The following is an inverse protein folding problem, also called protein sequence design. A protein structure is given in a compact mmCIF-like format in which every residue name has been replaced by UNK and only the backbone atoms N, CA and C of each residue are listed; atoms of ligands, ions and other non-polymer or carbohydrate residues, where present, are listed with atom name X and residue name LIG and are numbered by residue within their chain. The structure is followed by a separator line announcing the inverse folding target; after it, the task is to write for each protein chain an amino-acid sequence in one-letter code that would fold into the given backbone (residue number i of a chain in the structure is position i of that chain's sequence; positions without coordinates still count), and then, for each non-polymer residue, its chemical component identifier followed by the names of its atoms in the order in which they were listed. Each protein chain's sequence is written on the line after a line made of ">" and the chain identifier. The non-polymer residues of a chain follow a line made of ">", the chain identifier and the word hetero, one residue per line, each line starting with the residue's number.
data_IF_386905846843
#
_entry.id   IF_386905846843
#
_cell.length_a   1.000
_cell.length_b   1.000
_cell.length_c   1.000
_cell.angle_alpha   90.00
_cell.angle_beta   90.00
_cell.angle_gamma   90.00
#
_symmetry.space_group_name_H-M   'P 1'
#
loop_
_entity.id
_entity.type
_entity.pdbx_description
1 polymer ?
#
# COMPACT_ATOMS: atom_id res chain seq x y z
N UNK A 1 19.96 -18.97 18.63
CA UNK A 1 18.70 -18.03 18.14
C UNK A 1 17.98 -17.59 19.79
N UNK A 2 18.29 -16.31 19.41
CA UNK A 2 17.45 -15.77 21.07
C UNK A 2 16.30 -15.72 21.30
N UNK A 3 16.66 -16.32 22.48
CA UNK A 3 15.02 -16.47 23.00
C UNK A 3 13.74 -15.74 23.02
N UNK A 4 13.11 -14.54 22.19
CA UNK A 4 12.31 -13.78 22.57
C UNK A 4 11.23 -13.69 23.52
N UNK A 5 11.16 -13.53 24.38
CA UNK A 5 9.85 -13.62 25.25
C UNK A 5 9.39 -12.50 25.65
N UNK A 6 7.92 -12.35 25.85
CA UNK A 6 7.61 -11.28 27.05
C UNK A 6 8.45 -10.78 27.85
N UNK A 7 9.05 -11.64 29.04
CA UNK A 7 9.87 -11.21 30.34
C UNK A 7 11.14 -10.63 29.43
N UNK A 8 11.78 -11.35 28.48
CA UNK A 8 13.39 -10.28 27.60
C UNK A 8 12.92 -9.19 27.07
N UNK A 9 11.57 -8.92 26.58
CA UNK A 9 11.19 -7.05 26.50
C UNK A 9 11.17 -6.25 27.11
N UNK A 10 11.19 -6.45 28.87
CA UNK A 10 10.46 -6.38 30.38
C UNK A 10 12.01 -4.81 30.08
N UNK A 11 13.44 -5.40 29.69
CA UNK A 11 14.19 -4.91 30.22
C UNK A 11 14.59 -3.64 29.27
N UNK A 12 14.19 -3.85 27.63
CA UNK A 12 13.99 -3.11 26.42
C UNK A 12 12.78 -1.44 27.08
N UNK A 13 11.65 -2.03 27.05
CA UNK A 13 10.70 -0.90 27.56
C UNK A 13 11.30 -0.10 28.82
N UNK A 14 11.60 -1.03 29.77
CA UNK A 14 11.75 0.03 30.72
C UNK A 14 13.10 0.89 30.54
N UNK A 15 14.14 0.45 30.12
CA UNK A 15 14.98 1.63 28.95
C UNK A 15 14.32 2.48 28.60
N UNK A 16 13.43 1.99 27.52
CA UNK A 16 12.53 3.07 26.86
C UNK A 16 11.93 4.53 27.89
N UNK A 17 11.26 3.85 28.74
CA UNK A 17 10.41 4.62 29.32
C UNK A 17 11.26 5.51 30.18
N UNK A 18 12.03 5.06 31.09
CA UNK A 18 13.36 5.18 32.46
C UNK A 18 14.19 6.31 31.83
N UNK A 19 15.09 5.83 30.71
CA UNK A 19 16.38 6.14 30.72
C UNK A 19 16.39 6.47 29.05
N UNK A 20 15.50 7.18 28.14
CA UNK A 20 15.18 7.29 27.09
C UNK A 20 16.29 7.83 26.34
N UNK A 21 16.82 8.58 26.97
CA UNK A 21 18.55 8.76 26.29
C UNK A 21 19.65 7.74 26.21
N UNK A 22 19.32 6.55 26.70
CA UNK A 22 20.34 5.58 26.41
C UNK A 22 19.62 4.55 25.57
N UNK A 23 18.59 4.21 25.00
CA UNK A 23 17.51 3.92 24.08
C UNK A 23 18.21 4.28 22.94
N UNK A 24 19.04 3.07 22.46
CA UNK A 24 19.57 2.97 21.53
C UNK A 24 18.93 2.25 19.85
N UNK A 25 19.45 3.11 18.48
CA UNK A 25 19.22 2.32 17.72
C UNK A 25 19.04 0.46 17.65
N UNK A 26 20.14 -0.07 18.09
CA UNK A 26 20.39 -1.44 18.52
C UNK A 26 19.22 -1.84 19.56
N UNK A 27 18.73 -0.99 20.33
CA UNK A 27 17.80 -1.42 21.36
C UNK A 27 16.32 -1.52 20.42
N UNK A 28 16.79 -0.62 19.74
CA UNK A 28 14.65 -0.75 18.51
C UNK A 28 14.84 -1.89 17.65
N UNK A 29 15.80 -2.23 17.06
CA UNK A 29 16.01 -3.34 16.14
C UNK A 29 15.25 -4.60 17.58
N UNK A 30 16.24 -4.24 18.13
CA UNK A 30 16.13 -5.80 19.22
C UNK A 30 14.70 -5.91 19.78
N UNK A 31 13.89 -4.51 19.92
CA UNK A 31 12.34 -4.49 20.49
C UNK A 31 11.37 -4.70 18.89
N UNK A 32 11.98 -4.33 18.15
CA UNK A 32 11.26 -4.42 16.45
C UNK A 32 10.75 -6.54 16.62
N UNK A 33 12.31 -6.32 16.80
CA UNK A 33 12.09 -8.43 16.91
C UNK A 33 11.73 -9.43 17.65
N UNK A 34 11.32 -8.90 18.75
CA UNK A 34 9.74 -9.50 19.51
C UNK A 34 9.16 -8.40 19.04
N UNK A 35 8.25 -7.69 18.90
CA UNK A 35 7.03 -7.38 18.60
C UNK A 35 6.64 -8.36 16.88
N UNK A 36 7.75 -8.36 16.52
CA UNK A 36 7.33 -9.36 14.95
C UNK A 36 7.61 -11.08 15.29
N UNK A 37 8.16 -11.02 16.20
CA UNK A 37 8.11 -12.91 16.55
C UNK A 37 6.82 -13.15 17.43
N UNK A 38 6.09 -14.18 16.79
CA UNK A 38 4.68 -14.74 17.67
C UNK A 38 4.51 -14.98 18.97
N UNK A 39 3.73 -14.78 19.54
CA UNK A 39 4.03 -14.42 21.02
C UNK A 39 4.79 -14.07 21.74
N UNK A 40 5.96 -13.58 21.47
CA UNK A 40 7.38 -12.75 22.12
C UNK A 40 7.03 -11.65 22.77
N UNK A 41 5.81 -10.68 22.91
CA UNK A 41 4.98 -9.59 23.59
C UNK A 41 3.72 -9.80 23.58
N UNK A 42 3.23 -8.71 24.73
CA UNK A 42 1.50 -8.87 25.15
C UNK A 42 1.29 -7.31 24.66
N UNK A 43 -0.08 -7.84 24.58
CA UNK A 43 -0.43 -6.63 23.89
C UNK A 43 -0.83 -4.94 24.58
N UNK A 44 -0.22 -5.42 25.94
CA UNK A 44 -0.20 -3.92 27.21
C UNK A 44 1.61 -3.63 26.94
N UNK A 45 2.45 -3.98 26.44
CA UNK A 45 3.63 -4.29 26.28
C UNK A 45 3.78 -3.44 24.75
N UNK A 46 3.33 -3.95 24.25
CA UNK A 46 3.27 -2.89 22.64
C UNK A 46 2.30 -1.74 22.65
N UNK A 47 1.83 -1.25 23.15
CA UNK A 47 1.27 -0.06 23.44
C UNK A 47 1.91 0.67 24.31
N UNK A 48 2.39 0.18 25.39
CA UNK A 48 3.08 0.89 26.25
C UNK A 48 4.35 1.19 25.63
N UNK A 49 4.94 0.68 24.63
CA UNK A 49 6.37 0.86 24.21
C UNK A 49 6.28 1.57 22.81
N UNK A 50 4.99 1.60 22.36
CA UNK A 50 4.66 2.53 20.55
C UNK A 50 4.03 4.06 21.48
N UNK A 51 3.51 4.22 22.67
CA UNK A 51 3.34 5.15 23.27
C UNK A 51 4.79 6.10 23.85
N UNK A 52 5.55 4.98 24.56
CA UNK A 52 6.50 5.74 24.55
C UNK A 52 7.78 6.10 23.93
N UNK A 53 7.78 5.23 22.59
CA UNK A 53 8.72 5.71 21.27
C UNK A 53 7.88 7.15 21.09
N UNK A 54 6.53 7.44 21.15
CA UNK A 54 5.71 9.01 20.79
C UNK A 54 5.88 10.13 21.61
N UNK A 55 5.83 9.69 23.08
CA UNK A 55 6.14 10.84 24.44
C UNK A 55 7.70 11.61 23.97
N UNK A 56 8.72 10.60 23.93
CA UNK A 56 9.71 10.84 23.97
C UNK A 56 10.75 10.87 22.27
N UNK A 57 9.65 11.36 21.53
CA UNK A 57 9.94 11.92 20.15
C UNK A 57 11.00 10.70 19.29
N UNK A 58 11.10 9.63 20.28
CA UNK A 58 12.27 8.70 19.34
C UNK A 58 12.35 8.39 18.02
N UNK A 59 10.59 8.37 17.27
CA UNK A 59 10.49 8.37 16.01
C UNK A 59 10.66 9.13 14.89
N UNK A 60 11.54 10.30 15.92
CA UNK A 60 11.78 11.58 14.87
C UNK A 60 13.59 11.80 14.99
N UNK A 61 14.09 10.68 15.64
CA UNK A 61 15.28 10.66 15.43
C UNK A 61 15.64 9.90 14.03
N UNK A 62 16.66 10.17 13.37
CA UNK A 62 17.00 9.61 11.63
C UNK A 62 17.48 8.09 11.80
N UNK A 63 18.22 8.37 12.97
CA UNK A 63 19.01 6.70 13.22
C UNK A 63 17.65 5.79 13.76
N UNK A 64 17.06 6.28 14.35
CA UNK A 64 15.57 5.38 14.77
C UNK A 64 14.96 5.41 13.38
N UNK A 65 14.51 5.99 12.87
CA UNK A 65 14.07 5.95 11.39
C UNK A 65 14.71 4.52 10.60
N UNK A 66 15.68 5.05 10.76
CA UNK A 66 16.79 3.95 9.37
C UNK A 66 17.04 2.38 10.16
N UNK A 67 17.00 2.30 11.14
CA UNK A 67 17.02 0.88 12.26
C UNK A 67 15.66 0.69 12.02
N UNK A 68 14.76 1.03 11.77
CA UNK A 68 13.13 0.89 12.17
C UNK A 68 12.96 0.26 10.35
N UNK A 69 12.95 1.08 9.99
CA UNK A 69 12.95 0.54 8.09
C UNK A 69 13.83 -0.41 7.63
N UNK A 70 15.16 -0.57 8.27
CA UNK A 70 15.99 -1.95 7.62
C UNK A 70 15.53 -3.17 8.56
N UNK A 71 15.02 -3.10 9.91
CA UNK A 71 14.49 -4.29 10.69
C UNK A 71 13.00 -4.55 9.54
N UNK A 72 12.39 -3.99 9.46
CA UNK A 72 11.07 -3.68 8.24
C UNK A 72 11.27 -4.76 6.95
N UNK A 73 12.25 -4.06 6.35
CA UNK A 73 12.62 -4.56 4.76
C UNK A 73 13.17 -5.83 5.04
N UNK A 74 14.43 -6.00 5.78
CA UNK A 74 14.68 -7.80 6.75
C UNK A 74 13.51 -8.74 6.28
N UNK A 75 12.55 -8.23 6.94
CA UNK A 75 11.41 -8.88 7.41
C UNK A 75 10.11 -8.92 6.54
N UNK A 76 10.32 -7.84 4.93
CA UNK A 76 9.58 -8.30 4.02
C UNK A 76 9.82 -9.46 3.28
N UNK A 77 9.21 -9.75 2.48
CA UNK A 77 9.12 -10.33 1.19
C UNK A 77 10.21 -9.69 0.25
N UNK A 78 10.80 -10.67 -0.04
CA UNK A 78 11.67 -9.92 -1.34
C UNK A 78 11.16 -9.37 -2.68
N UNK A 79 11.45 -7.84 -2.95
CA UNK A 79 11.11 -7.99 -3.76
C UNK A 79 12.27 -7.66 -5.11
N UNK A 80 12.94 -8.33 -5.55
CA UNK A 80 14.03 -8.51 -6.56
C UNK A 80 13.85 -7.87 -8.07
N UNK A 81 14.42 -6.67 -8.17
CA UNK A 81 13.71 -5.90 -9.18
C UNK A 81 15.13 -6.69 -10.61
N UNK A 82 14.17 -7.39 -11.48
CA UNK A 82 14.94 -7.69 -12.83
C UNK A 82 15.64 -6.62 -13.06
N UNK A 83 17.29 -7.24 -13.85
CA UNK A 83 18.31 -6.15 -14.53
C UNK A 83 18.33 -4.66 -13.28
N UNK A 84 18.35 -5.17 -11.84
CA UNK A 84 18.80 -3.78 -11.20
C UNK A 84 19.72 -3.23 -11.77
N UNK A 85 21.01 -3.86 -11.89
CA UNK A 85 22.35 -3.28 -12.09
C UNK A 85 22.29 -2.22 -13.74
N UNK A 86 21.52 -2.25 -14.02
CA UNK A 86 21.04 -1.74 -15.89
C UNK A 86 20.20 -0.39 -15.42
N UNK A 87 19.39 -0.29 -14.59
CA UNK A 87 18.36 0.63 -13.95
C UNK A 87 18.69 1.47 -12.94
N UNK A 88 18.11 2.33 -12.95
CA UNK A 88 18.67 3.72 -11.44
C UNK A 88 17.03 3.23 -10.95
N UNK A 89 16.37 2.25 -10.58
CA UNK A 89 15.40 2.62 -9.86
C UNK A 89 15.28 3.48 -8.92
N UNK A 90 13.50 4.18 -9.18
CA UNK A 90 13.22 5.35 -8.42
C UNK A 90 11.95 5.25 -7.54
N UNK A 91 11.29 5.92 -6.86
CA UNK A 91 9.79 5.74 -5.70
C UNK A 91 9.43 7.16 -5.95
N UNK A 92 8.10 7.00 -5.61
CA UNK A 92 7.82 8.72 -5.08
C UNK A 92 6.39 8.53 -4.52
N UNK A 93 6.37 8.88 -3.13
CA UNK A 93 5.86 8.87 -1.75
C UNK A 93 5.78 9.47 -0.77
N UNK A 94 4.26 9.65 0.05
CA UNK A 94 3.99 10.15 0.86
C UNK A 94 3.83 10.21 2.14
N UNK A 95 4.79 10.39 3.35
CA UNK A 95 3.77 10.05 4.76
C UNK A 95 2.49 9.60 4.63
N UNK A 96 1.52 10.59 4.28
CA UNK A 96 0.26 10.56 4.17
C UNK A 96 -0.17 11.51 5.47
N UNK A 97 -1.44 11.61 5.08
CA UNK A 97 -2.02 12.23 6.68
C UNK A 97 -1.69 13.48 6.86
N UNK A 98 -1.73 14.82 5.61
CA UNK A 98 -1.59 15.85 5.69
C UNK A 98 -3.02 16.48 5.79
N UNK A 99 -3.96 16.16 5.29
CA UNK A 99 -5.12 16.53 6.01
C UNK A 99 -5.48 17.56 4.75
N UNK A 100 -5.25 17.66 3.61
CA UNK A 100 -5.84 18.18 2.37
C UNK A 100 -6.36 17.04 1.77
N UNK A 101 -6.68 16.17 1.53
CA UNK A 101 -7.50 15.12 0.82
C UNK A 101 -7.31 15.63 -1.10
N UNK A 102 -6.38 15.59 -1.39
CA UNK A 102 -5.87 15.81 -2.82
C UNK A 102 -5.92 15.04 -3.68
N UNK A 103 -6.13 15.38 -5.05
CA UNK A 103 -5.78 14.01 -6.28
C UNK A 103 -4.40 13.11 -5.84
N UNK A 104 -4.44 11.93 -6.27
CA UNK A 104 -3.67 11.09 -5.93
C UNK A 104 -2.29 10.96 -6.99
N UNK A 105 -1.67 12.54 -6.31
CA UNK A 105 -0.65 12.73 -7.51
C UNK A 105 0.71 11.84 -7.62
N UNK A 106 0.97 11.95 -6.05
CA UNK A 106 2.30 10.70 -6.39
C UNK A 106 2.46 8.95 -7.22
N UNK A 107 1.24 8.79 -7.25
CA UNK A 107 0.49 8.00 -7.99
C UNK A 107 0.44 8.21 -9.52
N UNK A 108 -0.17 9.52 -9.98
CA UNK A 108 -0.13 9.81 -11.32
C UNK A 108 1.28 10.04 -11.96
N UNK A 109 1.81 10.69 -11.18
CA UNK A 109 3.35 11.28 -11.01
C UNK A 109 4.69 10.28 -11.55
N UNK A 110 4.09 9.10 -11.39
CA UNK A 110 5.25 8.21 -10.65
C UNK A 110 4.97 7.24 -12.31
N UNK A 111 3.38 7.24 -12.75
CA UNK A 111 3.26 6.68 -14.22
C UNK A 111 3.67 7.69 -15.02
N UNK A 112 3.25 8.87 -15.14
CA UNK A 112 4.00 9.91 -15.93
C UNK A 112 5.56 9.51 -16.30
N UNK A 113 5.79 10.12 -14.60
CA UNK A 113 7.82 9.73 -14.58
C UNK A 113 8.05 8.49 -15.56
N UNK A 114 7.70 7.23 -15.57
CA UNK A 114 7.64 5.80 -16.11
C UNK A 114 7.70 6.40 -17.85
N UNK A 115 6.63 6.57 -18.22
CA UNK A 115 6.64 7.18 -19.38
C UNK A 115 7.44 8.06 -20.13
N UNK A 116 8.12 8.80 -19.63
CA UNK A 116 8.98 9.71 -19.72
C UNK A 116 10.41 8.79 -19.83
N UNK A 117 10.81 7.72 -19.39
CA UNK A 117 12.41 6.76 -19.05
C UNK A 117 12.72 6.90 -17.69
N UNK A 118 11.59 7.06 -16.74
CA UNK A 118 12.60 6.28 -15.70
C UNK A 118 11.91 5.30 -15.44
N UNK A 119 13.00 4.07 -14.61
CA UNK A 119 12.30 3.35 -13.85
C UNK A 119 11.78 3.29 -12.72
N UNK A 120 10.32 3.07 -12.31
CA UNK A 120 9.85 3.10 -11.08
C UNK A 120 9.32 1.93 -10.45
N UNK A 121 9.67 1.67 -9.53
CA UNK A 121 9.05 0.65 -8.12
C UNK A 121 8.49 0.99 -7.29
N UNK A 122 7.11 1.81 -7.62
CA UNK A 122 6.47 3.01 -6.42
C UNK A 122 5.71 1.49 -5.26
N UNK A 123 6.42 2.06 -4.00
CA UNK A 123 5.59 1.60 -3.07
C UNK A 123 4.31 2.20 -2.30
N UNK A 124 2.70 1.31 -2.25
CA UNK A 124 2.10 2.30 -1.71
C UNK A 124 0.74 1.28 -0.99
N UNK A 125 -0.22 1.66 -0.45
CA UNK A 125 -1.51 1.80 0.20
C UNK A 125 -2.34 1.75 0.28
N UNK A 126 -3.70 1.19 0.33
CA UNK A 126 -4.64 1.28 0.45
C UNK A 126 -5.16 2.78 1.11
N UNK A 127 -5.94 3.54 1.10
CA UNK A 127 -6.08 4.95 1.83
C UNK A 127 -6.52 4.54 3.42
N UNK A 128 -5.66 4.84 4.37
CA UNK A 128 -5.91 4.93 5.73
C UNK A 128 -7.25 6.60 6.43
N UNK A 129 -6.45 7.09 5.64
CA UNK A 129 -7.30 8.91 5.64
C UNK A 129 -8.25 9.59 4.96
N UNK A 130 -7.46 9.12 3.71
CA UNK A 130 -7.99 9.78 2.44
C UNK A 130 -9.11 9.07 1.85
N UNK A 131 -9.85 10.22 0.70
CA UNK A 131 -11.29 9.18 0.23
C UNK A 131 -10.86 8.10 -0.59
N UNK A 132 -9.64 8.19 -1.66
CA UNK A 132 -8.25 7.22 -2.49
C UNK A 132 -7.25 7.24 -2.19
N UNK A 133 -6.47 6.26 -2.07
CA UNK A 133 -5.24 5.83 -1.76
C UNK A 133 -5.04 5.40 -3.33
N UNK A 134 -3.52 5.34 -3.11
CA UNK A 134 -2.88 4.73 -4.51
C UNK A 134 -3.19 3.11 -4.78
N UNK A 135 -3.70 2.91 -4.30
CA UNK A 135 -3.66 1.38 -4.90
C UNK A 135 -5.18 0.98 -4.90
N UNK A 136 -6.00 2.13 -4.36
CA UNK A 136 -7.48 2.19 -4.56
C UNK A 136 -7.91 3.10 -5.76
N UNK A 137 -6.97 3.95 -6.32
CA UNK A 137 -6.76 4.70 -7.84
C UNK A 137 -6.34 3.54 -8.76
N UNK A 138 -5.57 2.82 -8.39
CA UNK A 138 -5.36 1.00 -9.62
C UNK A 138 -6.40 0.35 -9.88
N UNK A 139 -6.79 -0.26 -8.66
CA UNK A 139 -7.77 -0.66 -8.62
C UNK A 139 -8.80 -0.54 -9.40
N UNK A 140 -9.43 0.73 -9.52
CA UNK A 140 -10.11 1.31 -10.40
C UNK A 140 -9.89 1.54 -11.80
N UNK A 141 -8.63 1.63 -11.93
CA UNK A 141 -7.66 1.54 -13.43
C UNK A 141 -8.08 0.48 -13.65
N UNK A 142 -8.14 -0.32 -13.26
CA UNK A 142 -8.29 -2.51 -13.39
C UNK A 142 -6.88 -2.65 -13.28
N UNK A 143 -5.82 -2.25 -12.94
CA UNK A 143 -4.80 -3.02 -12.28
C UNK A 143 -5.39 -4.36 -11.08
N UNK A 144 -4.58 -5.56 -11.26
CA UNK A 144 -4.68 -6.96 -10.30
C UNK A 144 -3.91 -6.52 -9.76
N UNK A 145 -3.69 -6.72 -8.43
CA UNK A 145 -2.72 -7.06 -7.28
C UNK A 145 -2.69 -8.21 -7.50
N UNK A 146 -1.48 -9.34 -7.63
CA UNK A 146 -1.15 -10.40 -7.59
C UNK A 146 -0.60 -10.98 -6.14
N UNK A 147 -0.41 -11.86 -5.84
CA UNK A 147 1.17 -12.44 -4.67
C UNK A 147 1.99 -11.56 -5.25
N UNK A 148 3.16 -11.82 -4.20
CA UNK A 148 4.65 -11.12 -4.98
C UNK A 148 5.32 -12.35 -5.62
N UNK A 149 5.56 -11.79 -6.81
CA UNK A 149 6.12 -12.87 -8.04
C UNK A 149 7.50 -13.10 -7.00
N UNK A 150 8.83 -14.18 -7.81
CA UNK A 150 10.06 -14.03 -7.56
C UNK A 150 10.79 -13.24 -7.51
N UNK A 151 10.35 -12.26 -8.83
CA UNK A 151 11.10 -11.24 -9.14
C UNK A 151 10.18 -10.03 -9.90
N UNK A 152 10.61 -8.98 -9.64
CA UNK A 152 9.49 -7.46 -9.89
C UNK A 152 9.91 -7.64 -11.44
N UNK A 153 8.81 -7.56 -12.56
CA UNK A 153 9.21 -7.64 -13.96
C UNK A 153 9.77 -6.38 -14.78
N UNK A 154 10.70 -6.48 -15.25
CA UNK A 154 11.16 -5.57 -16.45
C UNK A 154 10.56 -4.59 -17.11
N UNK A 155 9.44 -3.92 -16.14
CA UNK A 155 8.49 -2.97 -16.94
C UNK A 155 8.69 -1.30 -16.92
N UNK A 156 8.41 -0.41 -17.53
CA UNK A 156 8.94 1.56 -16.52
C UNK A 156 8.07 1.40 -15.37
N UNK A 157 6.77 0.74 -14.94
CA UNK A 157 5.98 1.11 -14.27
C UNK A 157 5.62 -0.22 -13.39
N UNK A 158 6.08 -0.24 -11.91
CA UNK A 158 5.39 -1.28 -11.37
C UNK A 158 5.05 -0.78 -9.63
N UNK A 159 3.93 -1.57 -8.97
CA UNK A 159 3.09 -1.08 -7.90
C UNK A 159 3.49 -2.36 -6.96
N UNK A 160 3.99 -1.91 -5.67
CA UNK A 160 4.10 -3.01 -4.59
C UNK A 160 3.04 -2.34 -3.65
N UNK A 161 2.22 -3.56 -3.52
CA UNK A 161 1.10 -3.09 -2.53
C UNK A 161 1.53 -3.49 -1.29
N UNK A 162 1.52 -2.79 -0.51
CA UNK A 162 2.43 -3.01 1.22
C UNK A 162 1.61 -3.80 1.90
N UNK A 163 0.54 -4.15 2.28
CA UNK A 163 0.22 -5.49 2.59
C UNK A 163 0.84 -7.08 2.24
N UNK A 164 0.93 -6.97 1.45
CA UNK A 164 1.56 -8.28 0.14
C UNK A 164 3.31 -8.10 0.75
N UNK A 165 3.59 -6.98 0.86
CA UNK A 165 5.08 -7.67 1.15
C UNK A 165 5.78 -7.42 2.97
N UNK A 166 4.77 -7.37 3.25
CA UNK A 166 5.00 -6.60 5.05
C UNK A 166 3.89 -7.25 6.03
N UNK A 167 3.88 -8.73 5.90
CA UNK A 167 2.86 -9.34 5.96
C UNK A 167 2.90 -9.56 7.62
N UNK A 168 4.27 -9.36 8.75
CA UNK A 168 4.42 -9.42 9.64
C UNK A 168 3.96 -7.86 10.11
N UNK A 169 3.21 -6.54 9.60
CA UNK A 169 3.17 -5.48 10.11
C UNK A 169 1.78 -5.78 10.40
N UNK A 170 1.16 -6.84 10.08
CA UNK A 170 -0.54 -7.43 10.65
C UNK A 170 -0.47 -7.69 11.75
N UNK A 171 0.86 -8.44 12.64
CA UNK A 171 0.48 -8.56 14.15
C UNK A 171 0.24 -7.09 14.73
N UNK A 172 0.41 -6.39 14.42
CA UNK A 172 0.39 -4.58 15.00
C UNK A 172 -1.14 -3.74 14.83
N UNK A 173 -1.90 -4.55 13.53
CA UNK A 173 -2.36 -3.85 13.47
C UNK A 173 -3.54 -3.60 14.41
N UNK A 174 -3.93 -4.42 15.22
CA UNK A 174 -4.81 -4.85 16.18
C UNK A 174 -4.36 -3.56 17.51
N UNK A 175 -3.04 -3.64 18.00
CA UNK A 175 -2.89 -2.77 18.72
C UNK A 175 -3.05 -1.07 18.20
N UNK A 176 -2.30 -0.75 16.87
CA UNK A 176 -2.67 0.15 15.99
C UNK A 176 -4.03 0.61 15.62
N UNK A 177 -4.86 -0.29 15.95
CA UNK A 177 -6.29 0.71 15.89
C UNK A 177 -6.46 0.88 17.33
N UNK A 178 -6.21 0.45 18.11
CA UNK A 178 -6.95 0.59 19.52
C UNK A 178 -6.07 2.24 19.93
N UNK A 179 -5.16 2.31 19.51
CA UNK A 179 -4.42 3.58 19.83
C UNK A 179 -5.18 4.85 18.74
N UNK A 180 -5.84 6.03 19.76
CA UNK A 180 -5.98 7.22 19.00
C UNK A 180 -4.79 8.05 18.55
N UNK A 181 -4.01 7.98 18.53
CA UNK A 181 -2.65 8.66 17.86
C UNK A 181 -1.80 7.92 17.07
N UNK A 182 -0.86 8.71 16.08
CA UNK A 182 -0.23 8.57 15.47
C UNK A 182 0.92 7.67 16.30
N UNK A 183 2.09 6.43 15.09
CA UNK A 183 3.14 5.72 15.96
C UNK A 183 4.22 5.79 14.76
N UNK A 184 5.29 6.10 14.89
CA UNK A 184 6.31 5.29 14.17
C UNK A 184 6.42 4.39 13.00
N UNK A 185 5.03 3.69 12.89
CA UNK A 185 4.71 3.02 11.72
C UNK A 185 3.64 3.39 10.76
N UNK A 186 3.11 5.04 11.69
CA UNK A 186 2.71 6.12 10.32
C UNK A 186 3.76 6.16 9.21
N UNK A 187 4.63 6.63 9.95
CA UNK A 187 5.56 7.44 9.05
C UNK A 187 6.44 6.80 8.43
N UNK A 188 6.64 5.12 8.93
CA UNK A 188 7.70 4.28 8.15
C UNK A 188 7.59 3.80 6.44
N UNK A 189 6.11 3.77 6.21
CA UNK A 189 5.59 3.60 4.97
C UNK A 189 6.99 3.62 3.95
N UNK A 190 7.07 5.27 3.41
CA UNK A 190 8.43 5.80 2.61
C UNK A 190 8.94 4.74 2.51
N UNK A 191 9.88 4.40 4.20
CA UNK A 191 11.22 3.80 4.19
C UNK A 191 11.45 2.35 3.64
N UNK A 192 10.20 1.80 3.71
CA UNK A 192 10.50 0.24 3.87
C UNK A 192 10.07 -0.39 2.13
N UNK A 193 10.12 0.34 0.99
CA UNK A 193 10.06 -0.04 -0.25
C UNK A 193 11.15 -1.40 -0.47
N UNK A 194 10.44 -2.43 -0.43
CA UNK A 194 11.38 -3.89 -0.60
C UNK A 194 11.83 -3.74 -1.93
N UNK A 195 11.80 -3.14 -2.92
CA UNK A 195 13.01 -3.16 -3.87
C UNK A 195 13.84 -2.21 -3.73
N UNK A 196 14.08 -1.69 -2.58
CA UNK A 196 15.47 -0.65 -1.96
C UNK A 196 15.32 0.16 -3.33
N UNK A 197 14.65 1.04 -4.13
CA UNK A 197 14.88 2.13 -4.79
C UNK A 197 16.23 3.01 -4.76
N UNK A 198 17.17 3.17 -5.52
CA UNK A 198 18.32 3.92 -5.37
C UNK A 198 17.78 5.96 -5.22
N UNK A 199 16.99 6.41 -5.92
CA UNK A 199 15.95 7.32 -5.66
C UNK A 199 14.98 7.61 -5.48
N UNK A 200 14.96 8.66 -4.80
CA UNK A 200 13.61 9.11 -3.99
C UNK A 200 12.71 10.25 -4.19
N UNK A 201 11.40 10.41 -4.35
CA UNK A 201 10.87 12.30 -4.16
C UNK A 201 10.21 11.63 -3.04
N UNK A 202 10.23 12.07 -1.70
CA UNK A 202 9.73 11.58 -0.44
C UNK A 202 8.78 12.61 0.30
N UNK A 203 7.33 12.01 -0.01
CA UNK A 203 7.17 13.82 1.03
C UNK A 203 6.24 13.53 2.59
N UNK A 204 6.45 15.19 3.12
CA UNK A 204 6.59 14.68 4.38
C UNK A 204 5.51 15.94 4.96
N UNK A 205 4.44 15.77 5.73
CA UNK A 205 3.28 16.73 6.07
C UNK A 205 4.00 17.69 7.47
N UNK A 206 5.17 17.14 8.11
CA UNK A 206 5.87 17.94 8.84
C UNK A 206 7.05 18.58 8.49
N UNK A 207 7.36 19.90 8.29
CA UNK A 207 8.31 20.42 8.16
C UNK A 207 9.92 20.06 8.69
N UNK A 208 9.61 20.15 10.02
CA UNK A 208 10.11 19.28 11.51
C UNK A 208 11.54 18.32 10.74
N UNK A 209 10.00 17.13 10.33
CA UNK A 209 10.65 15.66 9.63
C UNK A 209 11.65 15.56 8.98
N UNK A 210 11.68 17.17 7.53
CA UNK A 210 12.14 16.75 6.27
C UNK A 210 13.58 16.52 6.53
N UNK A 211 14.73 17.20 6.90
CA UNK A 211 16.00 16.65 7.62
C UNK A 211 16.58 15.34 8.33
N UNK A 212 14.85 14.57 9.04
CA UNK A 212 15.31 13.58 9.43
C UNK A 212 15.48 12.48 8.44
N UNK A 213 14.08 13.04 7.60
CA UNK A 213 14.00 11.70 6.73
C UNK A 213 15.34 11.70 5.79
N UNK A 214 15.62 12.96 5.18
CA UNK A 214 17.05 12.79 4.12
C UNK A 214 17.75 12.31 5.37
N UNK A 215 18.62 12.07 5.98
CA UNK A 215 19.49 11.70 6.82
C UNK A 215 19.34 10.10 6.78
N UNK A 216 17.52 9.63 7.07
CA UNK A 216 17.38 8.37 7.13
C UNK A 216 17.56 7.89 5.52
N UNK A 217 17.29 8.48 4.51
CA UNK A 217 17.39 7.94 3.48
C UNK A 217 18.79 7.74 3.01
N UNK A 218 19.50 8.81 3.05
CA UNK A 218 21.52 8.42 3.34
C UNK A 218 21.77 7.16 3.91
N UNK A 219 21.51 7.34 5.38
CA UNK A 219 21.82 6.36 6.24
C UNK A 219 21.59 4.60 5.86
N UNK A 220 19.86 4.75 4.99
CA UNK A 220 19.56 3.69 3.92
C UNK A 220 20.09 2.94 2.72
N UNK A 221 20.61 3.85 2.81
CA UNK A 221 21.41 4.08 1.12
C UNK A 221 21.04 4.29 -0.03
N UNK A 222 20.39 5.28 0.10
CA UNK A 222 19.83 5.75 -1.29
C UNK A 222 20.80 6.95 -1.62
N UNK A 223 20.82 7.27 -2.75
CA UNK A 223 21.42 7.78 -3.58
C UNK A 223 21.36 9.34 -4.02
N UNK A 224 20.29 9.30 -4.37
CA UNK A 224 19.55 10.52 -5.02
C UNK A 224 18.15 10.70 -3.99
N UNK A 225 18.30 11.74 -3.46
CA UNK A 225 16.77 11.92 -3.03
C UNK A 225 16.16 13.60 -3.04
N UNK A 226 14.71 13.67 -3.25
CA UNK A 226 14.26 14.87 -2.58
C UNK A 226 13.33 14.56 -1.52
N UNK A 227 13.45 14.86 -0.06
CA UNK A 227 12.35 14.91 0.56
C UNK A 227 11.99 16.22 0.05
N UNK A 228 10.51 16.48 0.44
CA UNK A 228 9.63 17.72 0.41
C UNK A 228 8.24 17.58 1.06
N UNK A 229 7.92 18.91 1.44
CA UNK A 229 7.19 19.37 2.38
C UNK A 229 6.67 20.92 2.07
N UNK A 230 4.96 20.45 1.41
CA UNK A 230 4.53 22.20 1.02
C UNK A 230 4.25 23.09 2.16
N UNK A 231 4.38 24.30 1.85
CA UNK A 231 4.54 25.36 3.48
C UNK A 231 3.10 25.46 3.94
N UNK A 232 2.47 24.26 3.25
CA UNK A 232 1.08 24.56 4.04
C UNK A 232 1.05 22.98 4.68
N UNK A 233 2.03 22.36 4.98
CA UNK A 233 1.98 20.98 5.36
C UNK A 233 1.54 19.81 4.48
N UNK A 234 1.76 19.90 2.71
CA UNK A 234 1.28 19.05 2.07
C UNK A 234 2.42 18.14 2.11
N UNK A 235 2.58 16.65 1.91
CA UNK A 235 3.24 15.63 1.92
C UNK A 235 3.73 15.64 0.13
N UNK A 236 3.73 16.34 -0.68
CA UNK A 236 3.64 16.63 -2.01
C UNK A 236 4.57 17.75 -2.20
N UNK A 237 5.20 18.45 -3.60
CA UNK A 237 5.81 19.67 -3.97
C UNK A 237 3.98 20.41 -3.85
N UNK A 238 3.51 21.47 -3.55
CA UNK A 238 2.92 22.50 -3.65
C UNK A 238 2.86 22.54 -4.73
N UNK A 239 1.32 22.39 -5.66
CA UNK A 239 0.96 23.83 -6.50
C UNK A 239 0.59 25.10 -5.85
N UNK A 240 0.22 25.49 -4.98
CA UNK A 240 -0.35 26.08 -4.15
C UNK A 240 0.60 27.34 -3.95
N UNK A 241 2.17 26.68 -3.43
CA UNK A 241 3.07 28.18 -2.78
C UNK A 241 4.73 26.98 -2.68
N UNK A 242 5.43 27.78 -2.09
CA UNK A 242 6.98 27.02 -1.61
C UNK A 242 6.61 25.76 -1.13
N UNK A 243 7.48 25.43 -1.45
CA UNK A 243 7.92 23.65 -0.77
C UNK A 243 9.55 24.05 -0.31
N UNK A 244 9.56 23.08 0.87
CA UNK A 244 10.50 22.86 1.56
C UNK A 244 11.48 21.78 0.92
N UNK A 245 12.33 21.72 0.50
CA UNK A 245 13.13 20.56 -0.04
C UNK A 245 14.79 20.39 0.83
N UNK A 246 14.70 19.09 1.48
CA UNK A 246 15.98 18.32 1.42
C UNK A 246 16.66 17.45 0.54
N UNK A 247 17.54 17.93 -0.35
CA UNK A 247 18.16 17.61 -1.66
C UNK A 247 19.37 16.92 -1.38
N UNK A 248 18.89 14.98 -0.91
CA UNK A 248 20.10 14.40 -0.82
C UNK A 248 20.73 13.80 -2.50
N UNK A 249 21.96 14.53 -2.66
CA UNK A 249 22.93 13.98 -3.39
C UNK A 249 24.45 13.01 -3.18
N UNK A 250 24.51 12.14 -3.44
CA UNK A 250 26.06 10.73 -3.59
C UNK A 250 26.13 11.02 -2.03
N UNK A 251 25.21 11.53 -0.49
CA UNK A 251 25.69 11.62 0.61
C UNK A 251 25.13 13.13 1.28
N UNK A 252 25.16 14.55 0.60
CA UNK A 252 25.13 15.40 0.71
C UNK A 252 24.37 16.06 0.55
N UNK A 253 23.66 16.44 1.99
CA UNK A 253 21.96 17.28 1.65
C UNK A 253 22.00 18.39 1.87
N UNK A 254 21.66 18.93 0.89
CA UNK A 254 20.81 20.10 0.87
C UNK A 254 19.55 20.67 0.79
N UNK A 255 19.48 22.21 1.75
CA UNK A 255 18.11 22.43 1.79
C UNK A 255 18.25 23.73 1.22
N UNK A 256 16.35 23.71 0.57
CA UNK A 256 16.24 24.84 -0.66
C UNK A 256 14.98 24.42 -0.52
N UNK A 257 14.20 25.82 -1.10
CA UNK A 257 12.71 26.32 -1.68
C UNK A 257 12.81 26.40 -3.25
N UNK A 258 11.60 25.62 -3.44
CA UNK A 258 11.26 25.59 -5.21
C UNK A 258 9.54 26.20 -4.53
N UNK A 259 9.07 26.77 -5.66
CA UNK A 259 7.49 26.92 -5.78
C UNK A 259 7.30 26.62 -7.35
N UNK A 260 5.94 26.10 -7.86
CA UNK A 260 5.47 26.22 -9.38
C UNK A 260 6.33 27.32 -10.55
N UNK A 261 6.97 28.25 -10.06
CA UNK A 261 7.58 29.12 -10.66
C UNK A 261 8.91 28.22 -11.31
N UNK A 262 9.82 27.74 -10.37
CA UNK A 262 10.81 26.74 -10.45
C UNK A 262 10.74 25.83 -11.34
N UNK A 263 9.04 25.76 -11.90
CA UNK A 263 9.03 24.27 -13.01
C UNK A 263 8.36 25.02 -14.20
N UNK A 264 8.65 26.55 -13.84
CA UNK A 264 7.69 27.13 -15.31
C UNK A 264 6.39 26.99 -15.06
N UNK A 265 5.92 26.90 -14.03
CA UNK A 265 4.07 26.76 -14.69
C UNK A 265 3.66 27.80 -13.03
N UNK A 266 2.18 27.79 -13.15
CA UNK A 266 1.47 28.76 -12.37
C UNK A 266 0.85 28.08 -11.04
N UNK A 267 0.85 28.95 -10.27
CA UNK A 267 0.45 28.36 -8.63
C UNK A 267 -0.90 28.35 -8.57
N UNK A 268 -1.47 27.31 -8.25
CA UNK A 268 -2.85 26.66 -7.80
C UNK A 268 -3.52 26.89 -6.47
N UNK A 269 -4.40 27.02 -6.15
CA UNK A 269 -4.97 26.85 -4.96
C UNK A 269 -5.21 25.12 -4.78
N UNK A 270 -4.72 24.83 -3.54
CA UNK A 270 -5.43 23.56 -3.27
C UNK A 270 -6.67 22.71 -3.82
N UNK A 271 -7.26 23.35 -3.28
CA UNK A 271 -9.23 22.94 -3.50
C UNK A 271 -9.15 22.79 -4.90
N UNK A 272 -8.40 23.45 -6.17
CA UNK A 272 -8.60 23.14 -7.63
C UNK A 272 -7.91 21.48 -7.70
N UNK A 273 -7.21 20.86 -7.07
CA UNK A 273 -6.35 19.80 -6.74
C UNK A 273 -6.81 18.44 -5.93
N UNK A 274 -8.23 19.08 -5.48
CA UNK A 274 -8.66 18.28 -4.27
C UNK A 274 -9.42 16.88 -5.29
N UNK A 275 -8.81 15.89 -4.11
CA UNK A 275 -9.07 14.64 -4.75
C UNK A 275 -10.85 14.25 -4.54
N UNK A 276 -11.19 13.19 -5.44
CA UNK A 276 -12.75 12.69 -5.32
C UNK A 276 -12.62 11.15 -4.48
N UNK A 277 -13.36 10.40 -4.71
CA UNK A 277 -13.63 9.03 -4.66
C UNK A 277 -12.49 8.40 -5.73
N UNK A 278 -12.31 6.75 -5.26
CA UNK A 278 -11.59 6.45 -6.51
C UNK A 278 -11.68 6.45 -7.93
N UNK A 279 -13.02 6.29 -8.05
CA UNK A 279 -14.00 6.39 -9.11
C UNK A 279 -13.34 7.71 -9.84
N UNK A 280 -13.98 9.15 -8.69
CA UNK A 280 -13.79 10.43 -9.67
C UNK A 280 -12.11 10.57 -9.72
N UNK A 281 -10.96 10.00 -9.23
CA UNK A 281 -9.59 10.30 -9.07
C UNK A 281 -9.61 9.34 -10.62
N UNK A 282 -9.99 8.39 -10.86
CA UNK A 282 -10.09 7.31 -12.09
C UNK A 282 -10.35 7.92 -13.36
N UNK A 283 -11.21 8.84 -13.22
CA UNK A 283 -11.98 9.48 -14.60
C UNK A 283 -10.80 10.56 -14.71
N UNK A 284 -10.43 11.39 -13.63
CA UNK A 284 -9.39 12.58 -13.60
C UNK A 284 -7.98 12.00 -14.27
N UNK A 285 -7.82 10.62 -13.84
CA UNK A 285 -6.74 10.12 -14.49
C UNK A 285 -6.61 9.53 -16.20
N UNK A 286 -7.41 9.48 -16.36
CA UNK A 286 -7.78 9.24 -17.89
C UNK A 286 -8.28 10.30 -18.82
N UNK A 287 -8.89 11.18 -17.95
CA UNK A 287 -8.69 12.76 -18.84
C UNK A 287 -6.97 12.94 -19.19
N UNK A 288 -6.37 13.29 -18.20
CA UNK A 288 -4.56 13.64 -17.75
C UNK A 288 -4.20 12.65 -19.33
N UNK A 289 -4.56 11.56 -18.76
CA UNK A 289 -3.26 10.52 -19.81
C UNK A 289 -3.40 10.22 -21.00
N UNK A 290 -5.25 9.94 -21.34
CA UNK A 290 -5.91 9.69 -22.56
C UNK A 290 -6.41 10.86 -23.71
N UNK A 291 -5.87 12.24 -23.14
CA UNK A 291 -6.70 13.16 -23.96
C UNK A 291 -5.50 13.92 -24.99
N UNK A 292 -4.59 13.20 -25.09
CA UNK A 292 -3.36 13.87 -25.74
C UNK A 292 -2.85 15.12 -25.82
N UNK A 293 -3.11 15.60 -26.91
CA UNK A 293 -2.66 17.44 -26.79
C UNK A 293 -4.48 18.20 -26.38
N UNK A 294 -5.15 17.19 -26.24
CA UNK A 294 -6.52 18.06 -25.88
C UNK A 294 -6.98 17.93 -24.26
N UNK A 295 -6.12 18.05 -23.72
CA UNK A 295 -6.53 17.91 -22.60
C UNK A 295 -7.12 19.08 -21.83
N UNK A 296 -8.42 18.01 -21.29
CA UNK A 296 -9.52 19.72 -20.82
C UNK A 296 -8.80 20.80 -19.73
N UNK A 297 -9.15 21.41 -20.49
CA UNK A 297 -9.02 22.90 -18.91
C UNK A 297 -9.35 22.73 -18.01
N UNK A 298 -10.60 22.16 -17.47
CA UNK A 298 -10.82 21.97 -15.91
C UNK A 298 -9.98 21.02 -14.99
N UNK A 299 -9.17 20.29 -15.82
CA UNK A 299 -8.23 19.23 -15.38
C UNK A 299 -6.70 20.02 -15.21
N UNK A 300 -6.43 21.44 -16.12
CA UNK A 300 -5.51 22.18 -15.48
C UNK A 300 -4.27 22.13 -14.65
N UNK A 301 -5.19 22.35 -13.55
CA UNK A 301 -4.73 22.43 -12.39
C UNK A 301 -4.12 21.02 -11.41
N UNK A 302 -4.75 19.99 -11.70
CA UNK A 302 -4.07 18.69 -11.42
C UNK A 302 -2.95 18.45 -12.36
N UNK A 303 -3.15 18.82 -13.88
CA UNK A 303 -1.98 18.74 -14.86
C UNK A 303 -1.00 19.42 -13.99
N UNK A 304 -0.98 20.31 -13.64
CA UNK A 304 0.16 21.09 -13.25
C UNK A 304 1.07 20.57 -12.14
N UNK A 305 -0.07 20.30 -11.43
CA UNK A 305 0.68 19.46 -10.14
C UNK A 305 1.57 18.19 -10.18
N UNK A 306 0.60 17.16 -11.43
CA UNK A 306 1.27 16.41 -11.58
C UNK A 306 2.81 16.29 -12.12
N UNK A 307 2.85 17.28 -13.05
CA UNK A 307 4.11 17.68 -14.08
C UNK A 307 5.31 18.22 -12.72
N UNK A 308 4.87 18.56 -11.85
CA UNK A 308 5.76 19.15 -10.64
C UNK A 308 6.43 17.92 -10.14
N UNK A 309 5.82 17.02 -9.82
CA UNK A 309 6.00 15.87 -9.04
C UNK A 309 6.51 14.86 -9.90
N UNK A 310 6.34 14.37 -11.04
CA UNK A 310 6.71 13.54 -11.70
C UNK A 310 8.26 14.51 -12.81
N UNK A 311 8.24 15.99 -12.72
CA UNK A 311 9.43 16.61 -13.00
C UNK A 311 10.52 16.43 -12.04
N UNK A 312 10.32 16.40 -10.44
CA UNK A 312 11.14 16.35 -9.56
C UNK A 312 12.04 14.86 -9.55
N UNK A 313 10.57 13.58 -10.04
CA UNK A 313 11.51 12.43 -10.12
C UNK A 313 12.03 12.00 -11.05
N UNK A 314 11.66 12.75 -11.88
CA UNK A 314 12.84 12.97 -13.35
C UNK A 314 13.92 12.85 -13.26
N UNK A 315 14.28 14.33 -12.44
CA UNK A 315 15.61 14.75 -12.03
C UNK A 315 16.12 13.83 -11.16
N UNK A 316 16.02 13.48 -9.88
CA UNK A 316 16.00 12.37 -9.10
C UNK A 316 16.29 11.08 -9.75
N UNK A 317 15.84 10.94 -10.87
CA UNK A 317 16.38 9.43 -11.70
C UNK A 317 17.53 9.46 -12.37
N UNK A 318 17.68 10.54 -12.94
CA UNK A 318 19.04 11.58 -13.71
C UNK A 318 17.98 11.52 -15.17
N UNK A 319 17.46 11.34 -15.21
CA UNK A 319 16.53 11.35 -17.32
C UNK A 319 16.56 12.83 -17.16
N UNK A 320 16.50 13.60 -16.22
CA UNK A 320 16.26 15.46 -16.92
C UNK A 320 17.33 16.22 -15.60
N UNK A 321 18.27 16.70 -16.31
CA UNK A 321 19.18 18.05 -15.59
C UNK A 321 18.44 18.76 -14.41
N UNK A 322 17.65 19.30 -14.73
CA UNK A 322 16.32 19.98 -14.28
C UNK A 322 14.73 20.39 -13.98
N UNK A 323 14.55 20.94 -13.19
CA UNK A 323 12.82 20.67 -13.25
C UNK A 323 12.56 21.49 -14.50
N UNK A 324 12.51 22.11 -15.62
CA UNK A 324 12.04 22.75 -16.27
C UNK A 324 12.22 21.57 -17.63
N UNK A 325 13.13 21.14 -17.77
CA UNK A 325 13.40 20.28 -18.98
C UNK A 325 12.55 19.47 -18.16
N UNK A 326 12.40 18.63 -16.91
CA UNK A 326 11.54 17.12 -16.51
C UNK A 326 10.06 17.73 -16.69
N UNK A 327 9.88 18.89 -16.44
CA UNK A 327 8.28 19.23 -17.29
C UNK A 327 8.47 18.82 -18.30
N UNK A 328 8.93 19.30 -19.56
CA UNK A 328 8.45 18.91 -20.53
C UNK A 328 8.66 17.58 -21.03
N UNK A 329 9.33 17.11 -20.43
CA UNK A 329 9.79 15.25 -20.78
C UNK A 329 8.32 14.78 -20.11
N UNK A 330 7.72 14.98 -18.83
CA UNK A 330 6.46 14.67 -18.36
C UNK A 330 5.06 14.71 -18.86
N UNK A 331 5.19 16.63 -19.79
CA UNK A 331 4.35 17.27 -20.64
C UNK A 331 4.39 15.57 -21.79
N UNK A 332 5.53 15.86 -22.75
CA UNK A 332 5.86 14.98 -23.63
C UNK A 332 5.36 13.63 -23.32
N UNK A 333 5.51 12.83 -22.03
CA UNK A 333 4.95 11.32 -21.48
C UNK A 333 3.56 11.49 -21.79
N UNK A 334 2.53 12.42 -21.15
CA UNK A 334 1.54 12.38 -21.33
C UNK A 334 0.62 12.88 -22.99
N UNK A 335 1.16 13.59 -23.38
CA UNK A 335 0.80 13.83 -24.56
C UNK A 335 0.79 12.69 -25.79
N UNK A 336 1.83 12.23 -25.40
CA UNK A 336 2.33 11.12 -26.77
C UNK A 336 1.70 9.83 -26.23
N UNK A 337 0.96 9.74 -25.02
CA UNK A 337 0.58 8.47 -24.32
C UNK A 337 0.98 6.98 -23.77
N UNK A 338 2.92 7.95 -23.92
CA UNK A 338 3.67 6.63 -22.83
C UNK A 338 3.37 6.50 -21.60
N UNK A 339 2.56 7.50 -20.87
CA UNK A 339 2.30 7.38 -19.86
C UNK A 339 1.09 6.20 -19.79
N UNK A 340 0.04 6.26 -20.33
CA UNK A 340 -0.59 5.77 -20.39
C UNK A 340 -0.19 4.47 -20.68
N UNK A 341 0.51 4.10 -21.82
CA UNK A 341 1.25 2.48 -22.51
C UNK A 341 1.92 2.02 -21.10
N UNK A 342 2.68 2.67 -20.15
CA UNK A 342 3.26 2.37 -19.04
C UNK A 342 2.44 1.66 -17.76
N UNK A 343 1.34 2.44 -17.95
CA UNK A 343 -0.10 1.85 -17.06
C UNK A 343 -0.45 0.98 -17.44
N UNK A 344 -0.99 0.61 -18.57
CA UNK A 344 -1.10 -0.42 -19.84
C UNK A 344 -0.05 -1.75 -19.44
N UNK A 345 1.00 -1.67 -19.66
CA UNK A 345 1.86 -2.68 -19.60
C UNK A 345 1.89 -3.67 -17.96
N UNK A 346 1.68 -2.56 -17.03
CA UNK A 346 1.50 -3.34 -15.49
C UNK A 346 0.10 -3.78 -15.70
N UNK A 347 -1.02 -3.14 -15.74
CA UNK A 347 -2.31 -4.19 -16.09
C UNK A 347 -1.98 -5.43 -16.36
N UNK A 348 -1.58 -5.49 -17.79
CA UNK A 348 -1.36 -6.27 -18.59
C UNK A 348 -0.71 -7.43 -18.06
N UNK A 349 0.38 -7.27 -17.58
CA UNK A 349 0.84 -8.42 -16.16
C UNK A 349 0.78 -8.65 -15.30
N UNK A 350 0.03 -8.00 -14.54
CA UNK A 350 -1.34 -8.40 -13.57
C UNK A 350 -2.50 -9.24 -14.14
N UNK A 351 -3.17 -9.10 -15.43
CA UNK A 351 -3.89 -9.69 -15.98
C UNK A 351 -3.42 -11.16 -16.47
N UNK A 352 -2.15 -11.04 -16.99
CA UNK A 352 -1.64 -12.46 -17.30
C UNK A 352 -1.29 -12.95 -15.59
N UNK A 353 -0.53 -12.79 -14.98
CA UNK A 353 -0.19 -13.09 -13.94
C UNK A 353 -1.61 -13.79 -12.86
N UNK A 354 -2.43 -13.41 -12.80
CA UNK A 354 -3.95 -13.80 -12.40
C UNK A 354 -5.00 -14.78 -13.13
N UNK A 355 -4.56 -15.02 -14.54
CA UNK A 355 -5.02 -15.93 -15.21
C UNK A 355 -4.07 -17.16 -15.15
N UNK A 356 -3.31 -17.19 -14.64
CA UNK A 356 -2.10 -18.08 -14.63
C UNK A 356 -2.22 -18.47 -13.16
N UNK A 357 -2.29 -18.05 -12.38
CA UNK A 357 -2.80 -18.29 -11.03
C UNK A 357 -3.78 -19.24 -10.95
N UNK A 358 -5.03 -18.76 -11.94
CA UNK A 358 -6.69 -19.30 -12.04
C UNK A 358 -6.27 -20.36 -12.66
N UNK A 359 -5.34 -20.92 -13.62
CA UNK A 359 -5.33 -22.00 -14.10
C UNK A 359 -4.49 -23.30 -13.43
N UNK A 360 -3.54 -22.71 -12.67
CA UNK A 360 -2.88 -23.43 -11.68
C UNK A 360 -4.17 -23.78 -10.51
N UNK A 361 -4.85 -23.23 -10.26
CA UNK A 361 -6.01 -23.67 -8.80
C UNK A 361 -7.19 -24.53 -9.65
N UNK A 362 -7.30 -24.70 -10.76
CA UNK A 362 -8.16 -25.37 -11.78
C UNK A 362 -7.28 -26.72 -11.24
N UNK A 363 -6.24 -26.91 -12.12
CA UNK A 363 -5.74 -27.97 -12.16
C UNK A 363 -5.02 -28.94 -11.41
N UNK A 364 -5.14 -28.03 -10.07
CA UNK A 364 -4.44 -28.30 -8.71
C UNK A 364 -5.83 -28.86 -7.85
N UNK A 365 -7.16 -28.29 -8.22
CA UNK A 365 -8.26 -29.13 -7.69
C UNK A 365 -8.17 -27.61 -6.37
N UNK A 366 -7.17 -26.70 -6.28
CA UNK A 366 -7.53 -26.14 -4.92
C UNK A 366 -8.28 -24.88 -5.36
N UNK A 367 -10.29 -24.94 -5.30
CA UNK A 367 -11.24 -24.47 -5.76
C UNK A 367 -11.63 -23.14 -4.77
N UNK A 368 -10.91 -23.83 -3.46
CA UNK A 368 -10.62 -22.95 -1.80
C UNK A 368 -10.52 -21.05 -2.25
N UNK A 369 -9.38 -21.40 -2.72
CA UNK A 369 -8.71 -20.14 -2.96
C UNK A 369 -9.42 -19.32 -4.59
N UNK A 370 -10.16 -19.98 -5.18
CA UNK A 370 -11.56 -19.28 -6.32
C UNK A 370 -11.64 -18.25 -5.30
N UNK A 371 -12.82 -19.27 -4.46
CA UNK A 371 -14.22 -18.31 -3.65
C UNK A 371 -13.36 -17.36 -2.91
N UNK A 372 -12.30 -17.30 -2.25
CA UNK A 372 -11.62 -15.89 -1.10
C UNK A 372 -11.38 -14.97 -1.97
N UNK A 373 -9.97 -14.73 -2.76
CA UNK A 373 -9.63 -14.30 -4.22
C UNK A 373 -10.74 -12.76 -4.66
N UNK A 374 -12.05 -13.23 -4.95
CA UNK A 374 -12.68 -12.40 -5.63
C UNK A 374 -11.99 -12.46 -7.19
N UNK A 375 -11.51 -13.16 -7.47
CA UNK A 375 -11.05 -13.55 -8.86
C UNK A 375 -12.31 -13.96 -9.94
N UNK A 376 -12.99 -14.96 -9.15
CA UNK A 376 -14.55 -15.22 -10.04
C UNK A 376 -14.99 -14.21 -10.33
N UNK A 377 -15.38 -13.04 -10.12
CA UNK A 377 -16.50 -12.12 -10.14
C UNK A 377 -16.10 -11.07 -11.09
N UNK A 378 -15.18 -10.49 -11.63
CA UNK A 378 -14.10 -9.79 -12.33
C UNK A 378 -14.59 -10.43 -13.79
N UNK A 379 -14.11 -11.68 -14.23
CA UNK A 379 -14.48 -12.21 -15.68
C UNK A 379 -15.21 -12.32 -16.02
N UNK A 380 -16.57 -12.65 -14.92
CA UNK A 380 -18.05 -12.59 -15.99
C UNK A 380 -18.65 -11.85 -16.47
N UNK A 381 -18.09 -10.53 -16.20
CA UNK A 381 -19.10 -9.54 -16.79
C UNK A 381 -18.10 -8.69 -17.86
N UNK A 382 -17.32 -9.27 -18.59
CA UNK A 382 -17.03 -8.94 -20.13
C UNK A 382 -17.36 -10.74 -21.49
N UNK A 383 -17.78 -11.16 -20.77
CA UNK A 383 -18.05 -12.26 -21.91
C UNK A 383 -19.51 -12.28 -22.06
N UNK A 384 -20.67 -12.14 -21.92
CA UNK A 384 -22.26 -12.29 -23.01
C UNK A 384 -22.61 -11.50 -23.50
N UNK A 385 -23.16 -10.98 -24.48
CA UNK A 385 -24.38 -11.16 -25.10
C UNK A 385 -24.84 -11.82 -25.76
N UNK A 386 -26.08 -12.60 -25.05
CA UNK A 386 -27.17 -13.48 -25.90
C UNK A 386 -26.68 -14.73 -26.22
N UNK A 387 -27.43 -15.90 -25.87
CA UNK A 387 -28.02 -16.87 -27.03
C UNK A 387 -28.68 -17.61 -25.76
N UNK A 388 -30.26 -17.00 -26.64
CA UNK A 388 -31.56 -17.37 -25.72
C UNK A 388 -31.59 -18.73 -26.60
N UNK A 389 -31.85 -20.28 -25.18
CA UNK A 389 -32.20 -21.41 -25.53
C UNK A 389 -33.81 -21.47 -25.47
N UNK A 390 -33.92 -21.54 -26.51
CA UNK A 390 -35.70 -21.41 -26.75
C UNK A 390 -35.60 -23.61 -26.07
N UNK A 391 -36.87 -23.94 -25.45
CA UNK A 391 -37.06 -25.60 -25.06
C UNK A 391 -37.71 -25.65 -26.41
N UNK A 392 -38.20 -26.73 -27.19
CA UNK A 392 -39.04 -26.91 -27.96
C UNK A 392 -40.75 -27.55 -26.93
N UNK A 393 -41.90 -27.44 -27.51
CA UNK A 393 -42.75 -28.00 -26.85
C UNK A 393 -43.18 -28.93 -26.92
N UNK A 394 -43.47 -30.10 -26.55
CA UNK A 394 -44.40 -31.46 -26.70
C UNK A 394 -44.53 -32.75 -26.58
N UNK A 395 -45.31 -33.37 -25.54
CA UNK A 395 -45.14 -34.82 -25.66
C UNK A 395 -46.13 -34.95 -23.93
N UNK A 396 -47.12 -35.45 -24.10
CA UNK A 396 -48.52 -36.39 -22.83
C UNK A 396 -47.82 -37.20 -22.17
N UNK A 397 -48.25 -37.47 -20.69
CA UNK A 397 -49.26 -38.24 -20.06
C UNK A 397 -48.38 -39.00 -18.83
N UNK A 398 -49.56 -38.26 -17.94
CA UNK A 398 -49.89 -39.30 -16.62
C UNK A 398 -49.12 -38.86 -15.46
N UNK A 399 -50.05 -38.19 -14.15
CA UNK A 399 -50.32 -38.15 -12.94
C UNK A 399 -50.16 -39.73 -12.43
N UNK A 400 -49.66 -40.18 -11.25
CA UNK A 400 -50.64 -40.05 -10.21
C UNK A 400 -49.77 -39.89 -8.73
N UNK A 401 -50.18 -38.78 -7.79
CA UNK A 401 -50.92 -39.33 -6.14
C UNK A 401 -51.38 -37.68 -6.06
N UNK A 402 -52.26 -37.34 -5.70
CA UNK A 402 -53.18 -36.03 -5.41
C UNK A 402 -53.67 -36.66 -4.00
N UNK A 403 -53.36 -35.72 -2.63
CA UNK A 403 -54.02 -36.21 -1.71
C UNK A 403 -53.83 -34.89 -0.93
N UNK A 404 -54.65 -33.96 -0.42
CA UNK A 404 -54.85 -33.14 0.42
C UNK A 404 -56.24 -34.13 1.20
N UNK A 405 -56.02 -33.31 2.55
CA UNK A 405 -57.30 -33.36 3.38
C UNK A 405 -56.61 -32.98 4.78
N UNK A 406 -57.08 -31.37 5.29
CA UNK A 406 -57.84 -31.41 6.69
C UNK A 406 -56.90 -31.80 7.78
N UNK A 407 -56.97 -30.24 9.37
CA UNK A 407 -57.15 -30.60 10.41
C UNK A 407 -58.47 -30.84 11.24
N UNK A 408 -58.28 -31.69 12.22
CA UNK A 408 -59.02 -30.34 13.46
C UNK A 408 -57.83 -30.24 14.83
N UNK A 409 -58.66 -29.57 15.77
CA UNK A 409 -58.45 -28.88 16.81
C UNK A 409 -58.55 -30.01 18.42
N UNK A 410 -57.35 -29.88 19.36
CA UNK A 410 -57.98 -29.32 20.45
C UNK A 410 -57.07 -30.63 21.09
N UNK A 411 -55.77 -30.00 22.43
CA UNK A 411 -56.36 -30.49 24.22
C UNK A 411 -54.95 -29.86 24.31
N UNK A 412 -54.86 -29.67 25.27
CA UNK A 412 -54.11 -28.71 26.31
C UNK A 412 -53.10 -29.70 27.35
N UNK A 413 -52.27 -29.19 27.88
CA UNK A 413 -51.31 -29.54 29.21
C UNK A 413 -50.49 -30.54 29.16
N UNK A 414 -49.18 -30.25 29.29
CA UNK A 414 -48.47 -29.85 30.59
C UNK A 414 -46.84 -30.01 30.43
N UNK A 415 -46.72 -29.20 30.92
CA UNK A 415 -44.98 -28.83 30.86
C UNK A 415 -44.40 -29.63 32.16
N UNK A 416 -43.34 -30.09 32.41
CA UNK A 416 -41.92 -29.81 33.08
C UNK A 416 -40.93 -29.59 32.63
N UNK A 417 -40.06 -28.56 32.83
CA UNK A 417 -38.91 -27.65 32.85
C UNK A 417 -38.21 -29.07 33.57
N UNK A 418 -36.92 -29.32 33.32
CA UNK A 418 -35.83 -29.30 34.36
C UNK A 418 -34.07 -28.60 32.75
N UNK A 419 -33.65 -27.58 33.63
CA UNK A 419 -32.47 -27.45 33.15
C UNK A 419 -31.08 -28.86 32.45
N UNK A 420 -30.33 -28.69 31.71
CA UNK A 420 -29.11 -28.53 31.04
C UNK A 420 -28.49 -28.53 30.14
N UNK A 421 -28.28 -27.51 29.68
CA UNK A 421 -27.80 -26.74 28.68
C UNK A 421 -27.05 -25.13 28.74
N UNK A 422 -25.99 -25.44 29.73
CA UNK A 422 -25.59 -23.80 30.22
C UNK A 422 -24.45 -23.66 30.86
N UNK A 423 -23.39 -25.02 30.58
CA UNK A 423 -22.27 -24.53 31.33
C UNK A 423 -20.82 -25.33 30.35
N UNK A 424 -20.85 -25.88 29.17
CA UNK A 424 -20.00 -26.34 28.26
C UNK A 424 -19.37 -25.57 27.19
N UNK A 425 -20.21 -24.03 27.02
CA UNK A 425 -19.69 -23.10 25.51
C UNK A 425 -18.44 -22.37 26.47
N UNK A 426 -19.16 -21.65 27.88
CA UNK A 426 -17.70 -20.71 28.21
C UNK A 426 -16.11 -21.51 27.63
N UNK A 427 -16.14 -22.16 27.60
CA UNK A 427 -14.65 -22.62 28.28
C UNK A 427 -13.40 -23.13 26.62
N UNK A 428 -14.14 -22.97 25.58
CA UNK A 428 -13.72 -23.81 24.57
C UNK A 428 -13.59 -22.25 23.44
N UNK A 429 -14.09 -21.23 24.45
CA UNK A 429 -14.28 -19.96 23.31
C UNK A 429 -13.09 -19.03 23.56
N UNK A 430 -12.07 -19.02 24.53
CA UNK A 430 -10.89 -18.14 24.96
C UNK A 430 -9.90 -18.54 24.66
N UNK A 431 -9.61 -19.86 24.68
CA UNK A 431 -7.99 -20.65 24.01
C UNK A 431 -8.11 -21.21 22.40
N UNK A 432 -9.15 -21.06 21.31
CA UNK A 432 -9.20 -21.87 20.05
C UNK A 432 -9.42 -20.49 19.23
N UNK A 433 -9.59 -19.14 19.49
CA UNK A 433 -9.12 -18.08 18.52
C UNK A 433 -7.93 -17.92 18.47
N UNK A 434 -7.21 -17.53 18.82
CA UNK A 434 -5.86 -17.44 18.52
C UNK A 434 -5.03 -18.23 18.03
N UNK A 435 -5.15 -19.69 18.10
CA UNK A 435 -4.35 -21.11 17.49
C UNK A 435 -5.07 -21.33 16.26
N UNK A 436 -6.66 -20.67 16.01
CA UNK A 436 -7.35 -21.05 14.29
C UNK A 436 -6.45 -19.85 13.70
N UNK A 437 -6.45 -18.66 14.30
CA UNK A 437 -5.98 -17.57 13.35
C UNK A 437 -4.59 -17.43 13.08
N UNK A 438 -3.62 -18.03 14.11
CA UNK A 438 -2.18 -18.78 13.71
C UNK A 438 -1.87 -19.78 13.04
N UNK A 439 -2.71 -20.87 12.50
CA UNK A 439 -3.06 -22.20 11.86
C UNK A 439 -2.95 -21.15 9.97
N UNK A 440 -4.43 -20.67 10.25
CA UNK A 440 -4.20 -19.86 9.27
C UNK A 440 -3.37 -19.04 8.64
N UNK A 441 -2.80 -18.24 9.70
CA UNK A 441 -1.44 -17.68 9.25
C UNK A 441 0.06 -18.23 8.38
N UNK A 442 0.45 -19.40 9.46
CA UNK A 442 1.15 -20.25 8.86
C UNK A 442 1.51 -20.73 7.51
N UNK A 443 -0.34 -21.51 7.58
CA UNK A 443 -0.69 -22.12 6.29
C UNK A 443 -0.66 -20.69 5.29
N UNK A 444 -1.12 -19.86 5.29
CA UNK A 444 -1.29 -18.96 4.28
C UNK A 444 0.37 -18.52 3.83
N UNK A 445 1.78 -18.41 4.70
CA UNK A 445 2.87 -17.98 4.42
C UNK A 445 3.71 -19.45 3.69
N UNK A 446 3.02 -20.71 4.29
CA UNK A 446 3.85 -21.97 3.36
C UNK A 446 3.07 -22.45 1.95
N UNK A 447 1.65 -21.67 1.51
CA UNK A 447 1.43 -21.92 0.49
C UNK A 447 1.58 -20.56 -0.36
N UNK A 448 1.63 -19.30 -0.05
CA UNK A 448 2.30 -18.31 -0.57
C UNK A 448 3.22 -18.76 -0.77
N UNK A 449 4.54 -19.39 -0.30
CA UNK A 449 6.14 -19.93 -0.96
C UNK A 449 5.47 -21.03 -1.75
N UNK A 450 4.81 -21.83 -1.22
CA UNK A 450 4.48 -22.57 -2.88
C UNK A 450 3.58 -22.57 -4.41
N UNK A 451 3.00 -20.95 -4.01
CA UNK A 451 2.80 -20.52 -5.04
C UNK A 451 3.81 -19.85 -5.69
N UNK A 452 4.83 -19.37 -4.84
CA UNK A 452 5.57 -18.50 -5.57
C UNK A 452 6.67 -19.21 -6.51
N UNK A 453 6.70 -20.78 -5.73
CA UNK A 453 7.71 -21.80 -6.22
C UNK A 453 7.06 -22.46 -7.39
N UNK A 454 5.69 -21.83 -7.89
CA UNK A 454 5.14 -22.26 -8.90
C UNK A 454 5.06 -21.21 -10.52
N UNK A 455 4.75 -20.49 -9.44
CA UNK A 455 4.89 -19.03 -10.82
C UNK A 455 5.84 -18.72 -11.14
#
# INVERSE_FOLDING_TARGET
>A
MSNFTPETFRPLLKRLVETPEYFTPSDLKTALDHIFTPDATLPAQVGAFLAALHIHRIERRPDSLAAAAEVLRSRAITADVADADKDFVVDIVGTGGDGHNTFNVSTTAAIVAAGAGARVVKHGSRASTSSSGSADLLQSLGCLFTPPPTALPNIPFTFILAPHYHPALALLAPTRKALPFRTMFNVLGPLINPARPQGMVLGVAEKELGMTFARSLRDGGVVRAMVVCGAEGLDEISCAGETYVWELKNGDIEEKRISPASFGLEAHPLIKVAGGTPQENSETFKALLTSGESIPEEVRPVLDFVLMNASALLVVAGVTRDLQEGVELARKSITSGRAWEALQKFREIGEASAQKMLYLCMVLGCYWYLWNAKLVFAFQRERSPAKIYERPQSGELHDPYRASVVKPKGMENTVPSVDRAGEVEAEMAATSGTRRVMKSFASKLEMMEMIQRCL
#
